data_IF_774151950419
#
_entry.id   IF_774151950419
#
_cell.length_a   1.000
_cell.length_b   1.000
_cell.length_c   1.000
_cell.angle_alpha   90.00
_cell.angle_beta   90.00
_cell.angle_gamma   90.00
#
_symmetry.space_group_name_H-M   'P 1'
#
loop_
_entity.id
_entity.type
_entity.pdbx_description
1 polymer ?
#
# COMPACT_ATOMS: atom_id res chain seq x y z
N UNK A 1 13.07 -5.58 -9.84
CA UNK A 1 11.76 -5.26 -8.82
C UNK A 1 12.10 -5.21 -7.42
N UNK A 2 13.37 -5.35 -6.91
CA UNK A 2 14.07 -4.63 -6.09
C UNK A 2 13.49 -3.09 -5.22
N UNK A 3 12.98 -2.38 -6.50
CA UNK A 3 12.41 -1.11 -6.20
C UNK A 3 11.42 -0.96 -4.64
N UNK A 4 10.26 -1.48 -5.05
CA UNK A 4 8.99 -1.56 -4.13
C UNK A 4 9.47 -2.96 -2.97
N UNK A 5 10.39 -3.31 -2.90
CA UNK A 5 10.66 -4.21 -1.29
C UNK A 5 11.19 -3.72 -0.27
N UNK A 6 11.40 -1.98 0.06
CA UNK A 6 11.29 -1.38 0.67
C UNK A 6 10.59 -0.28 1.28
N UNK A 7 9.95 -0.43 2.49
CA UNK A 7 8.85 0.46 3.21
C UNK A 7 9.15 1.77 3.01
N UNK A 8 10.02 2.27 3.18
CA UNK A 8 10.24 3.99 3.28
C UNK A 8 10.10 3.99 2.01
N UNK A 9 10.53 2.88 0.24
CA UNK A 9 9.92 3.75 -1.37
C UNK A 9 8.84 3.76 -1.40
N UNK A 10 7.52 2.74 -0.77
CA UNK A 10 6.45 2.78 -0.59
C UNK A 10 6.11 3.86 0.08
N UNK A 11 6.64 4.75 1.05
CA UNK A 11 6.00 5.45 1.45
C UNK A 11 6.56 7.10 0.88
N UNK A 12 7.83 6.82 0.08
CA UNK A 12 7.66 7.78 -0.97
C UNK A 12 7.10 8.15 -1.70
N UNK A 13 6.17 6.90 -2.56
CA UNK A 13 5.44 7.22 -3.54
C UNK A 13 4.29 7.31 -3.37
N UNK A 14 3.93 7.41 -1.62
CA UNK A 14 2.61 7.99 -1.44
C UNK A 14 2.38 9.18 -0.86
N UNK A 15 3.54 9.60 -0.51
CA UNK A 15 3.88 11.01 -0.42
C UNK A 15 3.67 12.07 -1.90
N UNK A 16 4.38 11.36 -2.77
CA UNK A 16 4.34 12.08 -3.73
C UNK A 16 3.26 11.63 -5.05
N UNK A 17 1.67 11.10 -4.48
CA UNK A 17 1.06 10.59 -5.27
C UNK A 17 -0.21 11.54 -5.73
N UNK A 18 0.01 12.60 -5.05
CA UNK A 18 -1.69 13.71 -4.92
C UNK A 18 -0.38 15.09 -5.32
N UNK A 19 0.74 14.88 -4.90
CA UNK A 19 1.46 16.34 -4.56
C UNK A 19 2.93 16.08 -5.21
N UNK A 20 3.88 17.50 -5.76
CA UNK A 20 5.19 16.68 -6.22
C UNK A 20 6.09 17.50 -4.85
N UNK A 21 6.97 16.11 -4.66
CA UNK A 21 8.28 16.33 -3.49
C UNK A 21 9.10 16.97 -3.71
N UNK A 22 10.02 17.24 -3.11
CA UNK A 22 11.64 17.68 -3.37
C UNK A 22 12.13 16.82 -2.52
N UNK A 23 13.02 16.33 -3.08
CA UNK A 23 14.83 15.19 -2.11
C UNK A 23 14.32 15.77 -0.27
N UNK A 24 14.48 17.23 0.18
CA UNK A 24 15.03 17.35 0.94
C UNK A 24 13.15 17.98 1.96
N UNK A 25 12.45 18.00 0.78
CA UNK A 25 10.86 17.73 1.67
C UNK A 25 10.61 16.64 1.93
N UNK A 26 11.15 15.16 1.10
CA UNK A 26 10.91 13.99 1.85
C UNK A 26 11.58 13.82 2.67
N UNK A 27 13.00 13.67 3.21
CA UNK A 27 13.98 13.88 3.70
C UNK A 27 13.25 14.64 5.14
N UNK A 28 13.06 15.76 5.11
CA UNK A 28 12.58 16.12 6.37
C UNK A 28 10.88 15.68 6.93
N UNK A 29 10.15 15.38 5.70
CA UNK A 29 8.47 14.42 6.37
C UNK A 29 9.05 12.99 6.81
N UNK A 30 9.92 12.40 6.34
CA UNK A 30 10.70 11.27 6.45
C UNK A 30 11.21 11.07 8.05
N UNK A 31 12.04 12.15 8.25
CA UNK A 31 12.85 11.97 9.37
C UNK A 31 13.83 11.09 8.69
N UNK A 32 14.66 11.61 7.83
CA UNK A 32 15.68 10.24 7.06
C UNK A 32 16.84 11.59 6.23
N UNK A 33 17.85 11.01 6.58
CA UNK A 33 19.34 11.75 6.36
C UNK A 33 18.73 12.03 4.40
N UNK A 34 18.87 13.82 4.41
CA UNK A 34 19.28 13.68 2.89
C UNK A 34 19.85 12.90 1.70
N UNK A 35 21.20 12.58 1.61
CA UNK A 35 22.13 11.50 1.22
C UNK A 35 21.43 9.80 1.01
N UNK A 36 20.53 9.15 2.08
CA UNK A 36 19.69 8.57 2.01
C UNK A 36 19.06 8.71 1.10
N UNK A 37 17.89 9.68 1.11
CA UNK A 37 16.58 10.17 0.94
C UNK A 37 16.53 9.84 -0.83
N UNK A 38 17.92 10.60 -1.47
CA UNK A 38 18.49 10.85 -2.57
C UNK A 38 18.58 9.51 -3.47
N UNK A 39 19.10 8.61 -2.63
CA UNK A 39 19.90 7.13 -3.15
C UNK A 39 17.93 6.49 -3.27
N UNK A 40 17.03 6.50 -2.72
CA UNK A 40 15.86 6.33 -2.74
C UNK A 40 15.38 6.78 -3.60
N UNK A 41 15.07 8.24 -3.90
CA UNK A 41 14.63 9.06 -5.14
C UNK A 41 15.12 8.33 -5.83
N UNK A 42 16.48 8.33 -6.38
CA UNK A 42 17.35 8.15 -7.95
C UNK A 42 16.41 7.06 -7.68
N UNK A 43 16.48 5.81 -7.07
CA UNK A 43 16.01 4.54 -7.69
C UNK A 43 14.96 4.17 -8.31
N UNK A 44 14.23 5.10 -7.48
CA UNK A 44 12.42 5.16 -7.89
C UNK A 44 12.63 6.00 -9.35
N UNK A 45 13.01 6.76 -9.38
CA UNK A 45 13.14 7.76 -11.12
C UNK A 45 13.83 7.02 -12.21
N UNK A 46 15.04 5.73 -11.48
CA UNK A 46 15.89 5.17 -12.69
C UNK A 46 14.31 3.53 -13.01
N UNK A 47 14.15 3.54 -12.03
CA UNK A 47 12.76 2.25 -12.28
C UNK A 47 11.09 2.83 -12.82
N UNK A 48 11.38 4.03 -12.84
CA UNK A 48 10.16 4.89 -13.69
C UNK A 48 8.75 4.72 -12.61
N UNK A 49 9.02 4.63 -11.62
CA UNK A 49 7.95 4.91 -10.28
C UNK A 49 7.67 6.15 -9.94
N UNK A 50 8.66 7.27 -10.20
CA UNK A 50 8.59 9.00 -9.49
C UNK A 50 9.23 9.24 -11.02
N UNK A 51 8.21 10.29 -11.54
CA UNK A 51 9.26 11.16 -12.76
C UNK A 51 9.53 12.44 -11.91
N UNK A 52 10.74 13.14 -12.24
CA UNK A 52 10.95 14.56 -12.16
C UNK A 52 9.82 15.25 -12.41
N UNK A 53 9.64 16.70 -12.14
CA UNK A 53 9.10 17.71 -12.55
C UNK A 53 10.46 18.91 -13.03
N UNK A 54 9.77 19.94 -13.49
CA UNK A 54 10.70 21.05 -13.97
C UNK A 54 11.15 21.80 -12.68
N UNK A 55 12.24 22.22 -12.20
CA UNK A 55 12.91 22.77 -11.56
C UNK A 55 11.96 24.10 -10.70
N UNK A 56 11.90 24.09 -9.76
CA UNK A 56 11.28 25.24 -9.23
C UNK A 56 12.25 25.92 -7.72
N UNK A 57 11.90 27.53 -7.78
CA UNK A 57 12.87 28.23 -7.08
C UNK A 57 12.50 27.30 -5.48
N UNK A 58 13.55 27.08 -4.93
CA UNK A 58 13.44 26.87 -3.51
C UNK A 58 13.98 28.06 -2.43
N UNK A 59 13.98 27.35 -1.36
CA UNK A 59 14.73 28.37 0.09
C UNK A 59 16.34 28.80 -0.56
N UNK A 60 15.79 30.23 -0.36
CA UNK A 60 17.10 31.01 -0.51
C UNK A 60 18.22 31.15 -1.93
N UNK A 61 17.20 30.84 -2.89
CA UNK A 61 17.49 30.97 -4.23
C UNK A 61 18.25 29.46 -4.77
N UNK A 62 17.91 28.67 -4.00
CA UNK A 62 18.62 27.28 -4.84
C UNK A 62 17.19 26.73 -5.54
N UNK A 63 17.94 25.74 -6.73
CA UNK A 63 16.90 25.38 -7.37
C UNK A 63 16.86 23.65 -6.77
N UNK A 64 15.77 23.37 -6.80
CA UNK A 64 15.12 22.12 -5.99
C UNK A 64 14.07 21.51 -7.59
N UNK A 65 14.53 20.47 -7.92
CA UNK A 65 13.48 19.12 -8.85
C UNK A 65 12.48 18.38 -7.68
N UNK A 66 11.36 19.00 -7.87
CA UNK A 66 10.08 18.16 -7.42
C UNK A 66 9.83 16.80 -8.26
N UNK A 67 9.41 15.62 -7.57
CA UNK A 67 9.17 14.02 -7.83
C UNK A 67 8.01 14.25 -7.61
N UNK A 68 6.97 13.48 -8.58
CA UNK A 68 5.77 12.73 -8.70
C UNK A 68 5.50 11.52 -8.69
N UNK A 69 4.41 10.87 -8.40
CA UNK A 69 4.42 9.36 -8.82
C UNK A 69 3.95 9.32 -10.00
N UNK A 70 4.40 8.13 -10.77
CA UNK A 70 3.71 7.74 -11.88
C UNK A 70 2.67 6.87 -11.97
N UNK A 71 1.98 6.23 -10.91
CA UNK A 71 1.14 5.61 -10.73
C UNK A 71 1.73 4.01 -11.50
N UNK A 72 2.99 3.87 -11.84
CA UNK A 72 2.96 2.76 -12.18
C UNK A 72 3.25 1.15 -11.35
N UNK A 73 3.23 1.92 -9.98
CA UNK A 73 2.93 0.98 -8.64
C UNK A 73 1.96 0.06 -8.39
N UNK A 74 0.97 1.13 -9.13
CA UNK A 74 -0.28 0.08 -8.99
C UNK A 74 -0.45 -0.86 -10.04
N UNK A 75 0.08 -0.90 -10.95
CA UNK A 75 0.17 -1.80 -12.23
C UNK A 75 1.49 -2.83 -12.06
N UNK A 76 2.15 -2.49 -11.15
CA UNK A 76 3.37 -3.65 -10.92
C UNK A 76 2.95 -4.12 -9.92
N UNK A 77 3.06 -5.99 -10.07
CA UNK A 77 2.56 -6.85 -9.33
C UNK A 77 3.74 -7.08 -8.37
N UNK A 78 3.94 -7.18 -7.20
CA UNK A 78 4.91 -7.33 -6.19
C UNK A 78 4.62 -9.00 -5.54
N UNK A 79 5.89 -10.15 -6.14
CA UNK A 79 5.46 -11.00 -5.21
C UNK A 79 6.23 -11.34 -4.22
N UNK A 80 6.00 -11.83 -3.50
CA UNK A 80 6.01 -11.92 -2.07
C UNK A 80 6.06 -10.24 -1.44
N UNK A 81 5.41 -9.16 -1.91
CA UNK A 81 5.62 -7.64 -1.60
C UNK A 81 4.62 -7.45 -0.11
N UNK A 82 3.27 -8.66 -0.23
CA UNK A 82 2.79 -8.33 0.98
C UNK A 82 3.12 -8.12 2.32
N UNK A 83 4.06 -8.75 3.03
CA UNK A 83 4.84 -8.15 4.38
C UNK A 83 5.68 -7.11 4.42
N UNK A 84 6.01 -6.46 3.18
CA UNK A 84 6.66 -5.05 2.84
C UNK A 84 5.48 -4.19 2.80
N UNK A 85 4.33 -4.39 2.39
CA UNK A 85 2.72 -3.58 2.41
C UNK A 85 2.52 -3.56 3.83
N UNK A 86 2.03 -4.65 4.92
CA UNK A 86 2.01 -4.90 6.08
C UNK A 86 2.86 -3.65 6.98
N UNK A 87 4.33 -4.04 6.77
CA UNK A 87 5.39 -3.60 7.53
C UNK A 87 5.03 -2.16 7.24
N UNK A 88 5.19 -1.39 5.81
CA UNK A 88 5.10 -0.36 5.80
C UNK A 88 3.46 0.60 6.11
N UNK A 89 2.44 -0.32 6.04
CA UNK A 89 1.37 0.01 6.66
C UNK A 89 1.46 0.37 8.40
N UNK A 90 1.89 -0.54 9.27
CA UNK A 90 2.62 -0.53 10.29
C UNK A 90 3.11 0.74 10.55
N UNK A 91 4.23 1.01 10.20
CA UNK A 91 5.18 2.43 10.34
C UNK A 91 4.16 3.56 9.96
N UNK A 92 3.40 3.50 9.23
CA UNK A 92 2.34 4.33 8.62
C UNK A 92 1.17 4.90 9.97
N UNK A 93 0.97 4.17 10.82
CA UNK A 93 0.03 4.21 11.83
C UNK A 93 0.48 4.32 12.92
N UNK A 94 1.71 4.46 12.52
CA UNK A 94 2.25 4.47 14.39
C UNK A 94 2.71 6.13 14.69
N UNK A 95 1.80 6.40 15.75
CA UNK A 95 1.50 7.30 16.90
C UNK A 95 0.28 7.94 16.07
N UNK A 96 -0.51 7.01 15.46
CA UNK A 96 -1.75 7.75 15.22
C UNK A 96 -2.81 7.72 16.64
N UNK A 97 -3.64 8.41 16.84
CA UNK A 97 -4.59 8.33 18.13
C UNK A 97 -5.56 7.55 17.73
N UNK A 98 -5.85 6.76 18.67
CA UNK A 98 -6.95 5.59 18.86
C UNK A 98 -8.25 5.78 17.92
N UNK A 99 -8.54 7.18 17.72
CA UNK A 99 -10.07 7.59 17.26
C UNK A 99 -9.67 8.36 15.39
N UNK A 100 -8.27 8.51 15.22
CA UNK A 100 -7.98 8.69 13.99
C UNK A 100 -7.64 7.09 12.95
N UNK A 101 -8.07 6.03 13.72
CA UNK A 101 -7.59 4.76 12.84
C UNK A 101 -8.85 3.55 13.50
N UNK A 102 -9.87 3.94 11.63
CA UNK A 102 -11.06 3.19 11.57
C UNK A 102 -10.50 0.93 11.39
N UNK A 103 -10.83 0.65 12.30
CA UNK A 103 -10.66 -0.86 11.88
C UNK A 103 -11.91 -1.68 11.95
N UNK A 104 -11.66 -2.71 11.13
CA UNK A 104 -13.07 -3.99 10.92
C UNK A 104 -12.38 -5.20 11.15
N UNK A 105 -12.56 -6.41 11.45
CA UNK A 105 -11.47 -7.64 11.98
C UNK A 105 -12.71 -8.40 11.65
N UNK A 106 -13.29 -9.56 10.70
CA UNK A 106 -14.17 -10.41 10.59
C UNK A 106 -13.75 -11.27 10.16
N UNK A 107 -14.37 -12.36 10.44
CA UNK A 107 -13.73 -14.18 10.10
C UNK A 107 -15.09 -14.49 9.43
N UNK A 108 -14.64 -15.01 7.74
CA UNK A 108 -15.17 -15.39 6.98
C UNK A 108 -15.39 -17.00 6.96
N UNK A 109 -16.27 -17.81 6.80
CA UNK A 109 -16.35 -18.77 6.16
C UNK A 109 -16.85 -19.07 4.87
N UNK A 110 -15.93 -19.30 3.77
CA UNK A 110 -16.25 -19.02 2.33
C UNK A 110 -16.02 -20.44 1.47
N UNK A 111 -16.97 -20.62 0.20
CA UNK A 111 -16.38 -21.74 -0.60
C UNK A 111 -15.61 -20.50 -1.83
N UNK A 112 -14.97 -21.55 -2.45
CA UNK A 112 -13.82 -20.91 -3.63
C UNK A 112 -14.88 -19.63 -4.25
N UNK A 113 -16.33 -20.12 -4.87
CA UNK A 113 -16.97 -18.96 -5.45
C UNK A 113 -17.15 -17.42 -4.48
N UNK A 114 -17.84 -17.87 -3.66
CA UNK A 114 -18.03 -16.79 -2.59
C UNK A 114 -16.39 -15.89 -2.30
N UNK A 115 -15.32 -16.87 -2.24
CA UNK A 115 -14.18 -16.04 -1.73
C UNK A 115 -13.34 -15.42 -3.42
N UNK A 116 -13.54 -15.65 -4.31
CA UNK A 116 -13.68 -14.89 -5.40
C UNK A 116 -14.64 -13.83 -5.70
N UNK A 117 -15.97 -13.99 -5.92
CA UNK A 117 -16.79 -12.69 -5.72
C UNK A 117 -16.02 -11.94 -4.46
N UNK A 118 -15.97 -11.58 -3.41
CA UNK A 118 -15.58 -10.81 -2.22
C UNK A 118 -14.26 -10.33 -2.78
N UNK A 119 -13.29 -10.95 -3.41
CA UNK A 119 -11.44 -10.61 -3.75
C UNK A 119 -12.29 -9.28 -5.03
N UNK A 120 -12.94 -9.59 -5.70
CA UNK A 120 -13.57 -8.99 -6.91
C UNK A 120 -13.94 -7.92 -6.84
N UNK A 121 -15.07 -7.48 -6.05
CA UNK A 121 -16.01 -6.83 -5.22
C UNK A 121 -15.05 -5.79 -4.46
N UNK A 122 -14.41 -6.48 -3.49
CA UNK A 122 -12.93 -4.86 -2.83
C UNK A 122 -12.26 -4.30 -3.98
N UNK A 123 -11.89 -5.53 -5.35
CA UNK A 123 -11.00 -4.70 -5.49
C UNK A 123 -11.63 -3.60 -6.66
N UNK A 124 -12.70 -3.70 -7.23
CA UNK A 124 -13.60 -3.08 -7.95
C UNK A 124 -14.25 -1.91 -7.47
N UNK A 125 -14.36 -1.79 -6.03
CA UNK A 125 -14.39 -0.70 -5.55
C UNK A 125 -12.98 0.19 -5.24
N UNK A 126 -12.04 -0.90 -4.83
CA UNK A 126 -10.83 0.31 -4.54
C UNK A 126 -10.41 1.02 -6.34
N UNK A 127 -10.61 0.09 -7.20
CA UNK A 127 -10.55 0.55 -8.60
C UNK A 127 -11.06 1.90 -9.07
N UNK A 128 -12.36 1.88 -8.96
CA UNK A 128 -13.70 2.91 -8.53
C UNK A 128 -13.09 4.05 -7.86
N UNK A 129 -12.60 4.14 -6.57
CA UNK A 129 -12.38 5.09 -5.71
C UNK A 129 -10.36 5.69 -6.09
N UNK A 130 -9.86 4.92 -7.02
CA UNK A 130 -8.94 5.28 -7.44
C UNK A 130 -9.02 6.11 -8.87
N UNK A 131 -10.18 5.88 -9.78
CA UNK A 131 -10.21 6.51 -11.01
C UNK A 131 -11.28 7.38 -10.75
N UNK A 132 -11.69 7.78 -10.04
CA UNK A 132 -12.41 9.23 -9.49
C UNK A 132 -11.18 9.93 -9.51
N UNK A 133 -10.23 9.94 -9.33
CA UNK A 133 -9.39 10.95 -8.85
C UNK A 133 -9.39 11.50 -7.72
N UNK A 134 -8.48 12.53 -6.99
CA UNK A 134 -8.35 12.98 -5.72
C UNK A 134 -9.68 14.79 -5.64
N UNK A 135 -10.41 14.58 -4.57
CA UNK A 135 -11.14 15.69 -4.59
C UNK A 135 -10.55 16.63 -4.49
N UNK A 136 -10.44 18.70 -4.69
CA UNK A 136 -9.66 19.31 -4.88
C UNK A 136 -9.90 19.80 -3.44
N UNK A 137 -10.83 19.70 -2.50
CA UNK A 137 -10.94 20.39 -1.37
C UNK A 137 -10.79 18.89 -0.03
N UNK A 138 -10.32 17.74 -0.39
CA UNK A 138 -10.62 16.71 0.24
C UNK A 138 -9.39 16.20 1.18
N UNK A 139 -9.38 15.72 2.16
CA UNK A 139 -8.44 14.93 3.05
C UNK A 139 -7.86 13.92 2.82
N UNK A 140 -6.64 13.74 3.35
CA UNK A 140 -5.82 12.19 2.10
C UNK A 140 -5.59 11.20 3.26
N UNK A 141 -6.41 10.54 2.70
CA UNK A 141 -7.15 8.75 3.55
C UNK A 141 -5.90 8.07 2.97
N UNK A 142 -5.55 7.21 3.39
CA UNK A 142 -4.75 6.06 3.23
C UNK A 142 -5.84 4.40 3.78
N UNK A 143 -6.37 3.66 2.54
CA UNK A 143 -6.63 2.20 2.94
C UNK A 143 -6.11 0.79 2.89
N UNK A 144 -5.83 0.29 3.98
CA UNK A 144 -5.17 -0.92 3.79
C UNK A 144 -6.24 -2.34 4.17
N UNK A 145 -6.23 -3.19 3.01
CA UNK A 145 -6.71 -3.92 3.49
C UNK A 145 -6.14 -5.53 3.21
N UNK A 146 -6.04 -6.56 3.88
CA UNK A 146 -5.18 -7.48 3.98
C UNK A 146 -6.71 -8.84 3.93
N UNK A 147 -6.48 -9.71 3.04
CA UNK A 147 -7.52 -11.31 3.05
C UNK A 147 -6.51 -11.98 3.28
N UNK A 148 -6.49 -13.08 4.05
CA UNK A 148 -5.62 -14.01 4.58
C UNK A 148 -6.40 -15.66 4.63
N UNK A 149 -5.76 -16.59 4.65
CA UNK A 149 -6.50 -17.87 5.28
C UNK A 149 -6.55 -17.84 6.98
N UNK A 150 -7.25 -18.01 7.79
CA UNK A 150 -8.10 -17.52 9.42
C UNK A 150 -7.40 -19.16 9.60
N UNK A 151 -6.12 -19.25 10.23
CA UNK A 151 -5.25 -20.68 10.92
C UNK A 151 -6.21 -20.70 12.55
N UNK A 152 -7.44 -19.96 12.64
CA UNK A 152 -7.97 -20.83 14.11
C UNK A 152 -8.36 -22.27 13.77
N UNK A 153 -8.13 -22.85 14.96
CA UNK A 153 -8.41 -24.50 14.81
C UNK A 153 -10.17 -24.46 14.92
N UNK A 154 -10.38 -25.80 14.03
CA UNK A 154 -11.92 -25.63 13.68
C UNK A 154 -12.26 -26.50 15.40
N UNK A 155 -13.85 -25.55 15.50
CA UNK A 155 -14.35 -25.99 16.81
C UNK A 155 -14.44 -27.22 17.05
N UNK A 156 -14.76 -27.73 18.28
CA UNK A 156 -15.01 -29.61 18.72
C UNK A 156 -16.10 -29.21 17.84
N UNK A 157 -16.60 -30.35 16.97
CA UNK A 157 -17.76 -30.12 16.22
C UNK A 157 -17.49 -30.42 14.62
N UNK A 158 -16.67 -29.79 14.05
CA UNK A 158 -16.12 -29.87 12.91
C UNK A 158 -15.69 -31.00 11.91
N UNK A 159 -14.91 -31.48 13.07
CA UNK A 159 -14.36 -32.68 11.80
C UNK A 159 -15.08 -34.38 11.91
N UNK A 160 -16.09 -34.05 12.05
CA UNK A 160 -17.24 -34.95 11.93
C UNK A 160 -17.66 -35.28 10.24
N UNK A 161 -17.45 -34.43 9.28
CA UNK A 161 -18.64 -34.40 8.43
C UNK A 161 -17.29 -34.66 7.10
N UNK A 162 -16.59 -35.21 6.85
CA UNK A 162 -15.56 -35.40 6.45
C UNK A 162 -14.95 -37.38 6.17
N UNK A 163 -15.58 -37.91 6.66
CA UNK A 163 -15.40 -39.33 7.04
C UNK A 163 -16.65 -40.40 6.54
N UNK A 164 -17.62 -39.96 5.63
CA UNK A 164 -18.29 -40.91 5.39
C UNK A 164 -18.65 -41.02 3.93
N UNK A 165 -18.18 -41.04 2.82
CA UNK A 165 -17.12 -41.49 1.54
C UNK A 165 -16.67 -41.81 0.95
N UNK A 166 -16.82 -43.18 1.82
CA UNK A 166 -15.72 -43.90 0.97
C UNK A 166 -15.79 -45.50 1.50
N UNK A 167 -16.85 -45.97 1.30
CA UNK A 167 -16.82 -47.63 1.04
C UNK A 167 -17.29 -48.19 -0.11
N UNK A 168 -16.23 -49.07 -0.92
CA UNK A 168 -16.39 -49.50 -2.00
C UNK A 168 -17.72 -50.97 -1.87
N UNK A 169 -18.79 -50.91 -2.74
CA UNK A 169 -19.53 -51.99 -3.06
C UNK A 169 -19.18 -52.74 -4.76
#
# INVERSE_FOLDING_TARGET
MRALSSPLRLRILRLCAFESRTNKELADLLHVNPGTMLHHVRTLVNTGYLAAEPERAGAQGSREVPYRATGLSWRTSMPGGSYTLVETFLQQIEGLADGDLDTTWLGLKLNEEHKEELQQRLMDLVNEFKDRGPDPDGDTYSLFTAFHPDDNPPGPGSASAQSSASAPG
#
